data_IF_602731446209
#
_entry.id   IF_602731446209
#
_cell.length_a   1.000
_cell.length_b   1.000
_cell.length_c   1.000
_cell.angle_alpha   90.00
_cell.angle_beta   90.00
_cell.angle_gamma   90.00
#
_symmetry.space_group_name_H-M   'P 1'
#
loop_
_entity.id
_entity.type
_entity.pdbx_description
1 polymer ?
#
# COMPACT_ATOMS: atom_id res chain seq x y z
N UNK A 1 23.62 -6.61 -26.34
CA UNK A 1 23.26 -6.06 -24.52
C UNK A 1 21.82 -7.30 -24.62
N UNK A 2 21.71 -7.77 -23.23
CA UNK A 2 20.65 -8.37 -23.17
C UNK A 2 19.50 -7.42 -22.30
N UNK A 3 18.65 -7.43 -23.01
CA UNK A 3 17.42 -6.74 -22.55
C UNK A 3 16.79 -7.01 -21.40
N UNK A 4 16.80 -6.53 -20.37
CA UNK A 4 16.58 -7.10 -18.93
C UNK A 4 15.38 -6.04 -19.00
N UNK A 5 13.64 -6.13 -18.13
CA UNK A 5 13.17 -5.44 -17.33
C UNK A 5 13.92 -4.59 -16.30
N UNK A 6 13.10 -3.29 -15.93
CA UNK A 6 13.43 -2.87 -14.69
C UNK A 6 13.89 -3.69 -13.47
N UNK A 7 15.00 -3.35 -12.65
CA UNK A 7 15.18 -3.89 -11.80
C UNK A 7 15.53 -2.10 -10.30
N UNK A 8 15.22 -2.90 -9.16
CA UNK A 8 15.07 -1.90 -8.07
C UNK A 8 13.66 -2.03 -7.27
N UNK A 9 13.32 -3.00 -7.07
CA UNK A 9 11.80 -2.78 -6.13
C UNK A 9 11.45 -2.53 -5.03
N UNK A 10 10.44 -2.12 -4.33
CA UNK A 10 10.93 -0.99 -3.53
C UNK A 10 9.76 -2.02 -1.87
N UNK A 11 9.87 -1.83 -0.92
CA UNK A 11 9.18 -2.76 -0.32
C UNK A 11 7.90 -1.64 0.30
N UNK A 12 6.80 -1.81 0.89
CA UNK A 12 5.96 -1.32 1.57
C UNK A 12 4.92 -2.01 2.61
N UNK A 13 4.36 -0.52 4.12
CA UNK A 13 3.73 -1.26 5.08
C UNK A 13 2.80 -0.51 4.71
N UNK A 14 1.58 -0.62 5.04
CA UNK A 14 0.43 0.55 5.41
C UNK A 14 -0.34 0.14 6.65
N UNK A 15 -0.42 1.54 7.60
CA UNK A 15 -0.76 1.72 8.70
C UNK A 15 -2.20 1.94 8.36
N UNK A 16 -3.37 1.78 9.60
CA UNK A 16 -4.34 2.66 9.31
C UNK A 16 -5.08 2.88 11.09
N UNK A 17 -5.35 4.13 11.01
CA UNK A 17 -5.89 4.36 12.64
C UNK A 17 -7.42 3.68 12.74
N UNK A 18 -8.10 4.07 11.60
CA UNK A 18 -9.69 3.72 11.89
C UNK A 18 -9.85 2.29 11.23
N UNK A 19 -10.44 1.59 10.93
CA UNK A 19 -11.48 0.79 10.21
C UNK A 19 -13.03 0.69 9.96
N UNK A 20 -13.47 1.30 9.30
CA UNK A 20 -14.95 2.22 9.14
C UNK A 20 -15.51 0.71 8.87
N UNK A 21 -14.86 -0.19 8.60
CA UNK A 21 -15.67 -1.77 7.38
C UNK A 21 -15.63 -2.65 8.59
N UNK A 22 -14.61 -2.82 9.62
CA UNK A 22 -14.94 -3.93 10.32
C UNK A 22 -13.81 -5.23 9.65
N UNK A 23 -13.65 -4.83 8.52
CA UNK A 23 -13.04 -6.02 7.91
C UNK A 23 -11.32 -6.74 8.16
N UNK A 24 -10.84 -5.20 8.34
CA UNK A 24 -8.96 -5.53 7.85
C UNK A 24 -8.33 -5.28 8.98
N UNK A 25 -9.16 -4.68 10.43
CA UNK A 25 -8.30 -4.11 11.61
C UNK A 25 -7.37 -2.90 11.56
N UNK A 26 -7.09 -2.73 12.71
CA UNK A 26 -5.94 -1.44 12.78
C UNK A 26 -4.95 -1.74 12.96
N UNK A 27 -3.66 -0.23 12.86
CA UNK A 27 -2.54 -0.42 12.89
C UNK A 27 -1.96 -1.07 11.90
N UNK A 28 -0.49 -1.95 11.45
CA UNK A 28 -0.54 -2.57 10.27
C UNK A 28 -1.26 -3.30 9.79
N UNK A 29 -2.03 -3.62 8.96
CA UNK A 29 -3.00 -3.99 7.97
C UNK A 29 -1.96 -5.45 6.65
N UNK A 30 -0.99 -4.59 6.06
CA UNK A 30 -0.59 -5.31 4.90
C UNK A 30 0.92 -4.85 5.23
N UNK A 31 1.60 -5.75 4.15
CA UNK A 31 2.72 -5.58 3.47
C UNK A 31 2.66 -5.51 2.45
N UNK A 32 3.98 -4.99 1.37
CA UNK A 32 3.76 -5.00 0.15
C UNK A 32 5.24 -4.89 -0.64
N UNK A 33 5.38 -5.01 -1.98
CA UNK A 33 5.87 -4.79 -3.32
C UNK A 33 5.81 -4.08 -3.84
N UNK A 34 6.40 -2.78 -4.23
CA UNK A 34 6.20 -2.04 -6.11
C UNK A 34 7.50 -2.35 -6.70
N UNK A 35 7.17 -3.43 -7.66
CA UNK A 35 8.30 -3.73 -8.69
C UNK A 35 8.78 -2.42 -9.27
N UNK A 36 9.74 -2.52 -9.97
CA UNK A 36 10.39 -1.40 -10.83
C UNK A 36 9.42 -1.50 -12.36
N UNK A 37 8.70 -2.29 -12.25
CA UNK A 37 7.80 -2.59 -13.27
C UNK A 37 6.50 -1.62 -13.32
N UNK A 38 6.36 -1.07 -11.84
CA UNK A 38 4.91 -0.43 -11.86
C UNK A 38 4.12 -1.35 -10.99
N UNK A 39 4.21 -2.75 -11.55
CA UNK A 39 3.50 -3.90 -10.45
C UNK A 39 3.81 -3.61 -9.08
N UNK A 40 2.54 -4.24 -8.33
CA UNK A 40 2.65 -3.86 -6.71
C UNK A 40 2.10 -5.43 -6.42
N UNK A 41 2.46 -5.69 -5.19
CA UNK A 41 1.69 -7.36 -4.95
C UNK A 41 1.89 -6.74 -3.03
N UNK A 42 0.38 -7.15 -2.48
CA UNK A 42 0.55 -6.90 -1.23
C UNK A 42 0.03 -8.61 -0.64
N UNK A 43 0.40 -8.46 0.70
CA UNK A 43 -0.06 -9.52 1.39
C UNK A 43 -0.77 -8.66 2.99
N UNK A 44 -2.41 -9.04 2.85
CA UNK A 44 -3.32 -8.59 3.74
C UNK A 44 -2.94 -9.74 4.90
N UNK A 45 -2.94 -8.97 5.91
CA UNK A 45 -2.47 -9.57 7.28
C UNK A 45 -3.89 -10.36 7.66
N UNK A 46 -4.54 -9.99 7.69
CA UNK A 46 -6.14 -9.95 7.54
C UNK A 46 -7.23 -10.69 6.54
N UNK A 47 -7.74 -11.90 7.05
CA UNK A 47 -8.04 -11.82 8.17
C UNK A 47 -7.02 -13.48 8.85
N UNK A 48 -6.36 -13.95 9.96
CA UNK A 48 -5.25 -14.63 10.72
C UNK A 48 -5.85 -16.29 10.18
N UNK A 49 -5.19 -17.19 10.28
CA UNK A 49 -3.67 -17.24 10.26
C UNK A 49 -2.75 -16.93 8.95
N UNK A 50 -3.43 -16.39 7.98
CA UNK A 50 -3.39 -16.86 6.96
C UNK A 50 -3.29 -15.69 5.56
N UNK A 51 -3.99 -14.51 5.99
CA UNK A 51 -4.20 -13.65 5.40
C UNK A 51 -4.59 -13.78 3.91
N UNK A 52 -4.57 -12.23 2.80
CA UNK A 52 -4.63 -12.76 1.40
C UNK A 52 -3.68 -12.25 0.29
N UNK A 53 -3.17 -12.70 -0.59
CA UNK A 53 -2.44 -11.76 -1.00
C UNK A 53 -3.26 -10.77 -2.59
N UNK A 54 -2.45 -10.28 -3.09
CA UNK A 54 -3.20 -9.42 -3.98
C UNK A 54 -2.55 -8.96 -4.95
N UNK A 55 -2.58 -8.56 -6.84
CA UNK A 55 -1.92 -8.31 -7.43
C UNK A 55 -2.41 -6.98 -8.27
N UNK A 56 -1.99 -5.77 -8.61
CA UNK A 56 -2.18 -4.43 -9.09
C UNK A 56 -1.01 -4.34 -10.14
N UNK A 57 -1.75 -3.67 -11.49
CA UNK A 57 -1.32 -3.44 -12.38
C UNK A 57 -0.18 -1.92 -11.96
N UNK A 58 -0.70 -0.89 -11.07
CA UNK A 58 0.44 -0.17 -10.12
C UNK A 58 0.16 0.30 -8.95
N UNK A 59 0.80 0.93 -8.24
CA UNK A 59 0.34 1.32 -6.89
C UNK A 59 -0.53 2.58 -6.86
N UNK A 60 -1.22 2.80 -8.17
CA UNK A 60 -2.30 4.16 -8.13
C UNK A 60 -3.84 3.14 -8.44
N UNK A 61 -3.61 1.96 -8.49
CA UNK A 61 -4.72 1.31 -9.07
C UNK A 61 -5.02 0.76 -7.33
N UNK A 62 -3.76 0.13 -6.91
CA UNK A 62 -3.98 -0.15 -5.38
C UNK A 62 -4.58 1.28 -4.44
N UNK A 63 -3.90 2.05 -4.89
CA UNK A 63 -4.72 3.39 -3.84
C UNK A 63 -5.85 3.37 -4.41
N UNK A 64 -6.28 3.67 -5.64
CA UNK A 64 -7.71 3.82 -5.42
C UNK A 64 -8.93 3.04 -5.58
N UNK A 65 -8.31 1.59 -5.05
CA UNK A 65 -9.15 0.77 -5.15
C UNK A 65 -9.34 0.48 -2.81
N UNK A 66 -8.23 0.70 -2.51
CA UNK A 66 -8.01 0.49 -1.46
C UNK A 66 -7.93 2.17 -0.32
N UNK A 67 -7.16 2.65 -0.37
CA UNK A 67 -7.11 3.62 -0.09
C UNK A 67 -7.99 5.13 0.13
N UNK A 68 -7.88 5.25 -1.52
CA UNK A 68 -8.95 6.80 -1.50
C UNK A 68 -10.39 6.33 -1.27
N UNK A 69 -10.87 5.33 -1.43
CA UNK A 69 -12.76 5.18 -1.07
C UNK A 69 -12.51 4.81 0.53
N UNK A 70 -11.73 5.27 1.41
CA UNK A 70 -11.74 4.99 2.81
C UNK A 70 -11.42 6.26 3.77
N UNK A 71 -11.29 7.75 3.31
CA UNK A 71 -10.33 8.27 4.00
C UNK A 71 -10.30 8.45 5.22
N UNK A 72 -11.38 8.35 5.93
CA UNK A 72 -11.98 7.79 7.82
C UNK A 72 -11.19 7.10 8.27
N UNK A 73 -10.48 5.97 7.55
CA UNK A 73 -9.15 5.05 8.23
C UNK A 73 -8.14 5.43 8.72
N UNK A 74 -7.70 6.92 7.57
CA UNK A 74 -5.89 7.60 7.74
C UNK A 74 -5.34 6.91 7.48
N UNK A 75 -5.62 5.90 6.32
CA UNK A 75 -4.37 5.10 5.76
C UNK A 75 -2.86 5.63 5.72
N UNK A 76 -2.09 5.02 5.95
CA UNK A 76 -0.58 5.40 5.89
C UNK A 76 0.68 4.68 5.13
N UNK A 77 0.91 4.64 3.55
CA UNK A 77 1.61 3.57 3.29
C UNK A 77 3.11 4.14 3.64
N UNK A 78 3.88 3.51 4.15
CA UNK A 78 5.58 3.47 4.19
C UNK A 78 6.46 2.66 3.32
N UNK A 79 7.15 3.62 2.63
CA UNK A 79 8.46 3.05 1.82
C UNK A 79 8.95 2.48 2.93
N UNK A 80 10.02 1.70 2.56
CA UNK A 80 11.74 1.08 3.12
C UNK A 80 12.61 2.42 3.50
N UNK A 81 12.33 3.17 2.48
CA UNK A 81 13.77 4.39 2.97
C UNK A 81 12.64 5.55 3.19
N UNK A 82 11.66 5.79 3.92
CA UNK A 82 10.70 6.42 4.80
C UNK A 82 10.00 6.92 3.97
N UNK A 83 9.53 7.49 3.00
CA UNK A 83 8.78 7.89 1.75
C UNK A 83 7.13 7.58 2.49
N UNK A 84 6.56 8.53 2.62
CA UNK A 84 4.96 7.90 3.24
C UNK A 84 3.57 8.73 1.86
N UNK A 85 2.93 7.67 1.77
CA UNK A 85 1.78 8.55 0.93
C UNK A 85 0.73 8.09 2.52
N UNK A 86 -0.17 9.70 2.59
CA UNK A 86 -1.29 9.77 3.04
C UNK A 86 -2.43 10.24 2.29
N UNK A 87 -3.19 10.44 2.91
CA UNK A 87 -4.37 11.18 2.10
C UNK A 87 -4.55 12.51 2.94
N UNK A 88 -4.99 13.84 2.65
CA UNK A 88 -4.94 15.21 2.34
C UNK A 88 -5.66 15.54 1.67
N UNK A 89 -7.30 15.75 2.48
CA UNK A 89 -8.12 16.34 1.70
C UNK A 89 -8.87 16.27 0.10
N UNK A 90 -8.02 14.90 -0.32
CA UNK A 90 -8.88 14.19 -1.32
C UNK A 90 -7.63 14.37 -2.36
N UNK A 91 -6.40 14.19 -2.13
CA UNK A 91 -5.35 13.77 -2.76
C UNK A 91 -4.62 12.96 -2.34
N UNK A 92 -3.79 12.06 -2.37
CA UNK A 92 -2.76 11.30 -1.53
C UNK A 92 -1.40 12.15 -2.13
N UNK A 93 -0.97 12.53 -1.10
CA UNK A 93 0.47 13.56 -0.71
C UNK A 93 1.65 12.49 -0.08
N UNK A 94 2.75 12.53 -1.08
CA UNK A 94 4.15 12.73 -0.69
C UNK A 94 4.47 13.10 0.75
N UNK A 95 4.67 12.37 1.54
CA UNK A 95 5.28 13.17 2.88
C UNK A 95 6.81 12.88 2.81
N UNK A 96 7.33 14.30 2.90
CA UNK A 96 9.21 13.87 3.14
C UNK A 96 9.15 13.99 4.88
N UNK A 97 10.15 13.34 5.32
CA UNK A 97 10.77 13.24 6.70
C UNK A 97 12.29 14.65 6.50
#
# INVERSE_FOLDING_TARGET
>A
MIDRAPSGMRRFVMEREQDASGVSGTGFVLEGVLFSTGVVVVHWLTPPPRGSISVFDSLEQFLSIHVAPHPGNHAVVTFEDGEQLSQERAKIIVLRR
#
